data_IF_641447297036
#
_entry.id   IF_641447297036
#
_cell.length_a   1.000
_cell.length_b   1.000
_cell.length_c   1.000
_cell.angle_alpha   90.00
_cell.angle_beta   90.00
_cell.angle_gamma   90.00
#
_symmetry.space_group_name_H-M   'P 1'
#
loop_
_entity.id
_entity.type
_entity.pdbx_description
1 polymer ?
#
# COMPACT_ATOMS: atom_id res chain seq x y z
N UNK A 1 17.17 -3.60 8.83
CA UNK A 1 18.39 -4.83 9.35
C UNK A 1 17.93 -4.82 10.33
N UNK A 2 16.95 -5.90 11.27
CA UNK A 2 16.32 -6.06 12.16
C UNK A 2 17.40 -5.85 13.25
N UNK A 3 17.30 -5.20 14.59
CA UNK A 3 18.53 -5.31 16.10
C UNK A 3 19.08 -6.84 16.02
N UNK A 4 18.73 -8.18 15.66
CA UNK A 4 19.42 -9.01 15.25
C UNK A 4 20.49 -9.39 14.45
N UNK A 5 20.54 -8.81 13.31
CA UNK A 5 20.85 -9.41 12.16
C UNK A 5 21.09 -10.19 10.58
N UNK A 6 19.61 -10.05 11.46
CA UNK A 6 18.62 -10.51 10.07
C UNK A 6 18.11 -9.77 9.28
N UNK A 7 18.13 -9.90 8.07
CA UNK A 7 17.36 -8.91 7.22
C UNK A 7 15.61 -10.17 6.60
N UNK A 8 14.80 -9.18 6.89
CA UNK A 8 13.45 -9.59 6.43
C UNK A 8 13.04 -9.66 5.09
N UNK A 9 14.09 -8.87 4.25
CA UNK A 9 14.19 -8.60 3.04
C UNK A 9 15.67 -8.52 2.08
N UNK A 10 16.15 -9.00 1.53
CA UNK A 10 17.27 -9.32 1.49
C UNK A 10 17.56 -9.39 -0.56
N UNK A 11 18.04 -8.33 -0.89
CA UNK A 11 18.44 -8.37 -2.68
C UNK A 11 17.27 -8.43 -3.29
N UNK A 12 16.22 -7.98 -3.36
CA UNK A 12 15.35 -8.06 -4.18
C UNK A 12 15.03 -7.20 -5.24
N UNK A 13 15.23 -7.71 -6.56
CA UNK A 13 14.76 -6.82 -7.71
C UNK A 13 13.54 -7.06 -8.61
N UNK A 14 12.29 -6.12 -8.34
CA UNK A 14 11.32 -6.78 -9.13
C UNK A 14 10.77 -5.24 -9.34
N UNK A 15 10.22 -5.62 -10.96
CA UNK A 15 9.63 -4.78 -11.63
C UNK A 15 7.71 -5.04 -11.52
N UNK A 16 7.15 -3.91 -11.40
CA UNK A 16 5.62 -4.36 -10.94
C UNK A 16 5.05 -3.66 -12.45
N UNK A 17 3.94 -3.77 -13.19
CA UNK A 17 3.41 -3.30 -14.61
C UNK A 17 2.30 -2.40 -14.56
N UNK A 18 1.77 -1.60 -14.99
CA UNK A 18 0.54 -0.93 -14.75
C UNK A 18 -0.53 -1.79 -15.58
N UNK A 19 -1.83 -2.35 -15.32
CA UNK A 19 -2.43 -3.32 -16.02
C UNK A 19 -2.35 -4.65 -15.62
N UNK A 20 -1.52 -4.76 -14.55
CA UNK A 20 -0.88 -6.11 -14.13
C UNK A 20 -1.11 -6.41 -12.64
N UNK A 21 -2.08 -7.80 -12.49
CA UNK A 21 -1.80 -8.14 -10.85
C UNK A 21 -0.41 -8.91 -10.76
N UNK A 22 -0.09 -8.57 -9.90
CA UNK A 22 1.26 -9.00 -9.43
C UNK A 22 1.13 -9.17 -7.96
N UNK A 23 1.20 -10.79 -7.59
CA UNK A 23 1.31 -11.69 -6.34
C UNK A 23 2.73 -12.29 -6.04
N UNK A 24 2.69 -11.65 -4.49
CA UNK A 24 3.84 -12.26 -3.91
C UNK A 24 3.67 -12.85 -2.84
N UNK A 25 4.51 -14.19 -3.36
CA UNK A 25 3.92 -15.51 -2.25
C UNK A 25 5.21 -15.76 -1.34
N UNK A 26 4.98 -16.57 0.06
CA UNK A 26 5.99 -16.98 0.87
C UNK A 26 5.06 -17.35 1.83
N UNK A 27 6.34 -17.75 2.70
CA UNK A 27 6.00 -18.83 4.29
C UNK A 27 5.93 -17.48 5.01
N UNK A 28 5.01 -17.59 6.56
CA UNK A 28 4.74 -16.45 7.56
C UNK A 28 6.24 -16.40 7.92
N UNK A 29 6.98 -15.03 7.92
CA UNK A 29 8.23 -14.97 7.94
C UNK A 29 9.29 -14.39 7.14
N UNK A 30 8.62 -14.99 5.81
CA UNK A 30 9.80 -14.75 4.16
C UNK A 30 9.48 -13.33 3.88
N UNK A 31 9.29 -12.21 4.39
CA UNK A 31 9.46 -10.91 4.57
C UNK A 31 8.11 -10.29 3.36
N UNK A 32 6.81 -10.95 3.39
CA UNK A 32 6.10 -10.15 2.20
C UNK A 32 5.63 -9.01 2.77
N UNK A 33 5.16 -9.07 3.76
CA UNK A 33 4.19 -7.98 4.59
C UNK A 33 5.65 -6.54 4.73
N UNK A 34 7.39 -7.05 5.10
CA UNK A 34 8.39 -6.01 4.98
C UNK A 34 8.15 -5.21 3.76
N UNK A 35 8.21 -6.12 2.67
CA UNK A 35 8.30 -5.60 1.27
C UNK A 35 6.77 -4.65 1.01
N UNK A 36 5.84 -5.52 1.38
CA UNK A 36 4.20 -4.20 1.23
C UNK A 36 4.81 -3.07 2.03
N UNK A 37 5.08 -2.91 3.30
CA UNK A 37 5.43 -2.18 3.87
C UNK A 37 6.42 -1.22 3.67
N UNK A 38 7.33 -1.19 2.65
CA UNK A 38 8.22 -0.45 2.47
C UNK A 38 7.71 0.05 0.90
N UNK A 39 6.66 -0.63 0.06
CA UNK A 39 6.38 -0.23 -1.17
C UNK A 39 5.33 0.81 -0.80
N UNK A 40 4.67 0.68 0.38
CA UNK A 40 3.36 1.41 0.60
C UNK A 40 4.17 2.98 1.54
N UNK A 41 5.39 2.73 1.65
CA UNK A 41 6.25 3.93 2.48
C UNK A 41 5.90 4.13 3.83
N UNK A 42 5.47 2.79 4.36
CA UNK A 42 4.89 2.81 6.11
C UNK A 42 6.65 2.20 7.12
N UNK A 43 7.56 1.50 5.84
CA UNK A 43 8.90 1.67 6.33
C UNK A 43 9.77 2.07 5.15
N UNK A 44 10.92 2.73 5.84
CA UNK A 44 12.31 2.77 4.64
C UNK A 44 13.28 1.37 3.95
N UNK A 45 13.64 1.42 3.08
CA UNK A 45 14.79 0.08 2.80
C UNK A 45 15.72 0.80 3.46
N UNK A 46 16.28 -0.58 4.13
CA UNK A 46 18.05 -0.47 4.98
C UNK A 46 18.91 0.29 3.38
N UNK A 47 18.79 -0.69 2.39
CA UNK A 47 19.59 -0.42 1.27
C UNK A 47 18.76 -0.42 -0.05
N UNK A 48 19.39 0.04 -1.13
CA UNK A 48 18.20 0.13 -2.46
C UNK A 48 17.08 1.29 -2.76
N UNK A 49 16.72 1.47 -3.48
CA UNK A 49 15.27 2.11 -3.67
C UNK A 49 14.20 1.79 -4.22
N UNK A 50 12.70 2.56 -4.01
CA UNK A 50 11.42 2.16 -4.64
C UNK A 50 11.48 3.45 -5.18
N UNK A 51 10.77 2.96 -6.97
CA UNK A 51 10.41 4.06 -7.68
C UNK A 51 8.71 3.59 -8.27
N UNK A 52 7.59 4.40 -7.83
CA UNK A 52 6.60 4.06 -8.30
C UNK A 52 6.39 4.99 -9.78
N UNK A 53 5.79 5.02 -10.58
CA UNK A 53 5.49 5.48 -12.05
C UNK A 53 6.63 6.28 -12.19
N UNK A 54 6.17 7.87 -12.17
CA UNK A 54 6.70 9.32 -12.30
C UNK A 54 6.82 10.10 -11.43
N UNK A 55 6.87 9.69 -10.08
CA UNK A 55 6.76 10.34 -8.87
C UNK A 55 8.05 10.54 -8.97
N UNK A 56 8.10 11.72 -8.28
CA UNK A 56 9.87 12.44 -8.30
C UNK A 56 10.10 12.86 -6.20
N UNK A 57 8.91 12.19 -5.53
CA UNK A 57 9.71 12.40 -4.38
C UNK A 57 8.34 11.36 -3.15
N UNK A 58 8.74 11.17 -2.09
CA UNK A 58 7.94 10.10 -1.38
C UNK A 58 6.82 10.37 -1.12
N UNK A 59 6.51 12.10 -1.20
CA UNK A 59 5.02 12.31 -0.83
C UNK A 59 4.26 12.20 -2.21
N UNK A 60 4.32 12.21 -3.41
CA UNK A 60 4.08 11.92 -4.67
C UNK A 60 3.68 10.38 -5.04
N UNK A 61 4.41 9.91 -4.30
CA UNK A 61 4.78 7.94 -4.31
C UNK A 61 3.30 7.74 -3.79
N UNK A 62 3.43 8.15 -2.16
CA UNK A 62 2.59 7.69 -1.80
C UNK A 62 0.77 8.15 -1.79
N UNK A 63 0.91 9.28 -2.66
CA UNK A 63 -0.49 9.47 -3.27
C UNK A 63 -0.96 8.59 -3.86
N UNK A 64 -0.11 7.99 -5.12
CA UNK A 64 -0.30 6.82 -5.94
C UNK A 64 -0.60 5.46 -5.66
N UNK A 65 0.01 5.27 -4.43
CA UNK A 65 -0.35 3.69 -3.55
C UNK A 65 -2.13 4.15 -2.76
N UNK A 66 -2.96 2.85 -3.13
CA UNK A 66 -3.95 2.35 -2.10
C UNK A 66 -3.53 1.17 -1.41
N UNK A 67 -3.53 1.15 -0.12
CA UNK A 67 -3.00 0.47 0.82
C UNK A 67 -4.08 -0.40 1.76
N UNK A 68 -4.31 -1.82 1.77
CA UNK A 68 -4.93 -2.72 2.86
C UNK A 68 -4.26 -3.25 3.21
N UNK A 69 -4.22 -3.14 5.13
CA UNK A 69 -3.51 -4.09 5.48
C UNK A 69 -4.26 -5.55 5.41
N UNK A 70 -3.37 -6.34 6.52
CA UNK A 70 -3.82 -7.07 6.64
C UNK A 70 -4.69 -7.34 7.95
N UNK A 71 -4.69 -6.49 8.51
CA UNK A 71 -5.97 -6.46 9.57
C UNK A 71 -7.40 -5.75 9.07
N UNK A 72 -8.53 -5.87 9.27
CA UNK A 72 -9.74 -5.18 9.22
C UNK A 72 -9.61 -3.89 9.62
N UNK A 73 -9.80 -2.89 8.55
CA UNK A 73 -9.53 -1.76 8.90
C UNK A 73 -11.20 -0.76 8.90
N UNK A 74 -12.07 -2.02 9.64
CA UNK A 74 -13.28 -1.12 9.51
C UNK A 74 -13.68 -0.72 10.79
N UNK A 75 -14.53 0.29 10.53
CA UNK A 75 -14.86 1.14 11.72
C UNK A 75 -16.27 0.71 11.88
N UNK A 76 -16.42 0.15 13.08
CA UNK A 76 -17.60 -0.42 13.48
C UNK A 76 -19.22 0.50 13.47
N UNK A 77 -18.62 1.86 13.94
CA UNK A 77 -19.88 2.58 13.60
C UNK A 77 -20.45 3.79 12.84
N UNK A 78 -19.73 2.88 11.46
CA UNK A 78 -20.05 4.09 9.92
C UNK A 78 -20.23 2.81 9.19
N UNK A 79 -21.61 2.95 8.79
CA UNK A 79 -22.00 2.37 7.63
C UNK A 79 -21.25 2.48 6.24
N UNK A 80 -21.05 2.06 5.02
CA UNK A 80 -20.26 1.22 4.40
C UNK A 80 -20.27 2.56 3.43
N UNK A 81 -21.39 3.47 3.27
CA UNK A 81 -20.98 4.25 2.18
C UNK A 81 -20.25 5.84 3.20
N UNK A 82 -20.49 6.00 4.88
CA UNK A 82 -19.80 6.57 5.24
C UNK A 82 -18.05 6.35 5.40
N UNK A 83 -17.86 5.03 5.51
CA UNK A 83 -16.57 4.50 5.53
C UNK A 83 -16.10 4.66 4.30
N UNK A 84 -16.60 4.18 2.94
CA UNK A 84 -15.96 4.53 1.95
C UNK A 84 -16.00 6.05 1.39
N UNK A 85 -16.84 6.66 1.86
CA UNK A 85 -16.74 8.39 1.92
C UNK A 85 -15.66 8.86 2.50
N UNK A 86 -15.42 8.41 3.67
CA UNK A 86 -14.28 8.83 4.91
C UNK A 86 -12.61 9.01 4.30
N UNK A 87 -12.77 7.35 3.47
CA UNK A 87 -11.25 6.96 3.11
C UNK A 87 -11.07 8.09 1.36
N UNK A 88 -12.41 7.91 1.16
CA UNK A 88 -12.48 8.93 -0.39
C UNK A 88 -11.50 10.05 0.09
N UNK A 89 -12.46 11.12 0.97
CA UNK A 89 -11.96 12.10 1.44
C UNK A 89 -10.17 12.33 1.89
N UNK A 90 -10.04 11.38 2.81
CA UNK A 90 -8.53 11.31 2.89
C UNK A 90 -7.39 11.51 1.77
N UNK A 91 -8.03 10.60 0.84
CA UNK A 91 -7.10 10.49 -0.60
C UNK A 91 -7.26 11.86 -1.47
N UNK A 92 -8.01 13.03 -0.83
CA UNK A 92 -8.14 14.04 -2.32
C UNK A 92 -9.45 14.07 -2.81
N UNK A 93 -10.19 13.19 -2.86
CA UNK A 93 -11.57 12.71 -3.40
C UNK A 93 -12.79 13.66 -3.11
N UNK A 94 -13.08 14.70 -3.57
CA UNK A 94 -13.76 15.28 -3.24
C UNK A 94 -15.12 15.15 -3.63
N UNK A 95 -15.42 14.59 -4.50
CA UNK A 95 -16.83 13.71 -5.31
C UNK A 95 -16.97 12.27 -4.78
N UNK A 96 -17.55 12.05 -4.00
CA UNK A 96 -17.69 10.90 -4.03
C UNK A 96 -19.05 10.61 -4.07
N UNK A 97 -19.18 9.68 -5.75
CA UNK A 97 -20.87 9.50 -6.11
C UNK A 97 -21.27 8.24 -5.55
N UNK A 98 -22.01 8.08 -4.28
CA UNK A 98 -22.51 6.69 -3.89
C UNK A 98 -22.93 5.42 -4.52
N UNK A 99 -22.77 5.00 -3.84
CA UNK A 99 -22.99 3.34 -4.38
C UNK A 99 -24.38 3.54 -5.37
N UNK A 100 -25.52 4.38 -4.82
CA UNK A 100 -26.50 4.22 -6.14
C UNK A 100 -26.46 5.30 -7.41
N UNK A 101 -25.40 5.85 -7.70
CA UNK A 101 -25.30 5.71 -9.13
C UNK A 101 -24.80 5.20 -10.23
N UNK A 102 -25.36 3.65 -10.26
CA UNK A 102 -25.27 3.03 -11.67
C UNK A 102 -25.10 3.73 -12.81
N UNK A 103 -24.07 3.79 -13.50
CA UNK A 103 -23.86 3.36 -14.86
C UNK A 103 -24.20 2.78 -15.38
#
# INVERSE_FOLDING_TARGET
MYTMGEYAVRGVNLNMYSGQVTALLGHNGAGSSTLFSMISGMAAPSKGSIKIMNAQNRTEQQQLIGYCPQYNAIFAKLTVDEHLQFFSRLKGVNKWKGTGQRV
#
